data_IF_991006804177
#
_entry.id   IF_991006804177
#
_cell.length_a   1.000
_cell.length_b   1.000
_cell.length_c   1.000
_cell.angle_alpha   90.00
_cell.angle_beta   90.00
_cell.angle_gamma   90.00
#
_symmetry.space_group_name_H-M   'P 1'
#
loop_
_entity.id
_entity.type
_entity.pdbx_description
1 polymer ?
#
# COMPACT_ATOMS: atom_id res chain seq x y z
N UNK A 1 -11.70 23.10 16.83
CA UNK A 1 -12.59 21.85 17.00
C UNK A 1 -11.35 21.40 16.26
N UNK A 2 -10.60 20.42 16.99
CA UNK A 2 -9.67 19.43 16.82
C UNK A 2 -10.22 17.58 16.75
N UNK A 3 -10.43 17.40 15.27
CA UNK A 3 -11.19 16.41 14.33
C UNK A 3 -10.41 15.09 15.87
N UNK A 4 -10.65 14.46 16.15
CA UNK A 4 -10.09 13.54 16.90
C UNK A 4 -10.51 12.27 15.64
N UNK A 5 -8.82 11.92 15.22
CA UNK A 5 -9.02 11.19 14.17
C UNK A 5 -9.16 9.67 14.93
N UNK A 6 -10.31 8.97 14.21
CA UNK A 6 -10.87 7.47 14.29
C UNK A 6 -9.31 6.65 14.88
N UNK A 7 -9.17 6.13 15.90
CA UNK A 7 -8.37 4.94 16.13
C UNK A 7 -8.08 4.25 14.73
N UNK A 8 -6.76 3.85 14.64
CA UNK A 8 -6.63 2.81 13.29
C UNK A 8 -7.84 1.57 13.02
N UNK A 9 -7.77 1.17 14.36
CA UNK A 9 -9.07 -0.32 14.43
C UNK A 9 -9.88 0.23 14.20
N UNK A 10 -10.81 1.36 14.38
CA UNK A 10 -12.06 1.92 14.08
C UNK A 10 -12.38 1.93 12.55
N UNK A 11 -11.06 2.85 11.81
CA UNK A 11 -11.06 2.76 10.05
C UNK A 11 -10.54 1.20 9.48
N UNK A 12 -10.20 0.49 10.02
CA UNK A 12 -9.97 -0.91 9.48
C UNK A 12 -11.13 -1.57 9.23
N UNK A 13 -12.00 -1.76 11.09
CA UNK A 13 -13.22 -2.01 11.37
C UNK A 13 -14.65 -1.79 10.44
N UNK A 14 -14.54 -0.54 10.01
CA UNK A 14 -15.52 0.02 8.71
C UNK A 14 -15.20 0.12 7.25
N UNK A 15 -14.30 -1.19 7.14
CA UNK A 15 -13.41 -1.50 5.81
C UNK A 15 -14.71 -2.52 5.04
N UNK A 16 -14.77 -2.87 4.09
CA UNK A 16 -15.28 -4.03 3.58
C UNK A 16 -14.49 -4.85 3.29
N UNK A 17 -14.47 -6.14 3.40
CA UNK A 17 -13.65 -7.36 3.62
C UNK A 17 -12.64 -7.12 2.54
N UNK A 18 -12.78 -6.78 1.11
CA UNK A 18 -11.85 -6.81 0.24
C UNK A 18 -10.98 -5.21 0.55
N UNK A 19 -11.29 -4.41 0.79
CA UNK A 19 -10.75 -3.32 0.99
C UNK A 19 -9.91 -3.24 2.58
N UNK A 20 -10.38 -3.61 3.49
CA UNK A 20 -9.74 -4.57 4.44
C UNK A 20 -8.39 -5.38 4.21
N UNK A 21 -8.72 -6.58 3.54
CA UNK A 21 -7.61 -7.05 2.84
C UNK A 21 -6.15 -6.39 1.94
N UNK A 22 -6.89 -5.38 1.76
CA UNK A 22 -5.56 -4.25 0.79
C UNK A 22 -5.02 -3.69 2.00
N UNK A 23 -5.78 -3.01 2.79
CA UNK A 23 -5.14 -2.35 4.17
C UNK A 23 -3.83 -3.21 4.69
N UNK A 24 -4.96 -4.83 5.26
CA UNK A 24 -3.30 -5.70 6.17
C UNK A 24 -2.72 -5.48 4.96
N UNK A 25 -2.90 -6.11 3.73
CA UNK A 25 -1.30 -6.27 3.26
C UNK A 25 -0.31 -5.33 3.06
N UNK A 26 -0.52 -3.57 2.70
CA UNK A 26 -0.15 -3.42 2.81
C UNK A 26 -0.03 -2.37 3.91
N UNK A 27 0.08 -2.88 5.10
CA UNK A 27 0.30 -2.29 6.48
C UNK A 27 1.52 -2.95 6.94
N UNK A 28 1.74 -4.69 6.77
CA UNK A 28 1.82 -5.32 7.10
C UNK A 28 3.34 -6.13 6.32
N UNK A 29 3.08 -5.94 5.27
CA UNK A 29 3.89 -6.09 4.34
C UNK A 29 3.63 -7.71 3.82
N UNK A 30 2.91 -8.54 4.30
CA UNK A 30 2.48 -10.35 4.46
C UNK A 30 1.13 -10.04 3.68
N UNK A 31 1.01 -10.34 2.61
CA UNK A 31 -0.06 -10.69 1.36
C UNK A 31 0.42 -10.85 0.12
N UNK A 32 -0.54 -11.83 -0.41
CA UNK A 32 -0.80 -12.00 -1.73
C UNK A 32 -0.46 -10.95 -2.79
N UNK A 33 -0.97 -9.77 -2.36
CA UNK A 33 -0.84 -8.71 -2.93
C UNK A 33 0.90 -8.48 -3.45
N UNK A 34 1.90 -8.79 -2.83
CA UNK A 34 3.13 -8.03 -2.67
C UNK A 34 3.71 -9.45 -3.19
N UNK A 35 4.52 -9.12 -4.14
CA UNK A 35 5.69 -10.19 -5.00
C UNK A 35 6.60 -10.50 -4.21
N UNK A 36 6.92 -9.38 -3.30
CA UNK A 36 8.46 -9.85 -2.43
C UNK A 36 7.86 -10.75 -1.33
N UNK A 37 6.52 -10.98 -0.73
CA UNK A 37 6.17 -11.73 0.22
C UNK A 37 5.99 -13.42 -0.32
N UNK A 38 5.30 -12.92 -1.58
CA UNK A 38 5.09 -14.44 -2.39
C UNK A 38 6.45 -15.38 -2.81
N UNK A 39 7.25 -14.49 -3.55
CA UNK A 39 8.61 -14.99 -3.50
C UNK A 39 9.33 -15.50 -2.44
N UNK A 40 9.66 -15.00 -1.41
CA UNK A 40 9.83 -15.48 -0.03
C UNK A 40 9.00 -17.22 0.36
N UNK A 41 7.79 -17.02 0.40
CA UNK A 41 7.36 -18.39 0.16
C UNK A 41 7.44 -19.45 -1.22
N UNK A 42 8.21 -19.08 -2.09
CA UNK A 42 7.80 -20.16 -3.41
C UNK A 42 6.87 -20.08 -4.15
N UNK A 43 6.31 -19.01 -3.99
CA UNK A 43 4.89 -18.85 -4.70
C UNK A 43 5.22 -18.05 -5.88
N UNK A 44 6.15 -17.04 -6.19
CA UNK A 44 6.30 -16.22 -7.25
C UNK A 44 7.91 -16.43 -7.67
N UNK A 45 8.00 -16.45 -9.10
CA UNK A 45 9.22 -16.89 -9.58
C UNK A 45 10.54 -15.25 -9.33
N UNK A 46 9.80 -14.03 -9.28
CA UNK A 46 10.59 -13.06 -8.88
C UNK A 46 10.29 -12.50 -7.71
N UNK A 47 10.88 -11.20 -7.22
CA UNK A 47 10.14 -10.06 -6.31
C UNK A 47 10.31 -8.94 -7.01
N UNK A 48 10.60 -8.31 -7.84
CA UNK A 48 11.20 -7.52 -8.53
C UNK A 48 9.26 -6.68 -9.33
N UNK A 49 9.00 -5.46 -8.51
CA UNK A 49 8.08 -4.58 -9.27
C UNK A 49 6.83 -4.72 -9.95
N UNK A 50 6.04 -5.24 -10.23
CA UNK A 50 5.13 -5.40 -11.52
C UNK A 50 4.59 -4.03 -12.26
N UNK A 51 4.86 -3.07 -11.11
CA UNK A 51 4.82 -2.09 -11.95
C UNK A 51 5.83 -0.75 -12.94
N UNK A 52 6.63 -0.82 -11.88
CA UNK A 52 8.33 -0.61 -12.21
C UNK A 52 9.35 -1.11 -12.79
N UNK A 53 9.07 -2.28 -12.45
CA UNK A 53 10.27 -3.68 -12.83
C UNK A 53 11.84 -3.65 -12.32
N UNK A 54 11.97 -2.76 -11.44
CA UNK A 54 13.23 -2.57 -10.74
C UNK A 54 12.94 -2.97 -9.15
N UNK A 55 13.10 -2.15 -8.91
CA UNK A 55 12.67 -2.73 -6.86
C UNK A 55 11.97 -3.86 -6.56
N UNK A 56 12.23 -4.29 -5.23
CA UNK A 56 11.32 -5.67 -4.88
C UNK A 56 10.09 -4.91 -4.65
N UNK A 57 9.00 -5.70 -4.55
CA UNK A 57 7.77 -5.15 -4.70
C UNK A 57 7.26 -5.78 -3.38
N UNK A 58 7.57 -5.03 -2.10
CA UNK A 58 6.97 -4.80 -1.03
C UNK A 58 6.37 -3.48 -0.39
N UNK A 59 5.78 -3.55 0.58
CA UNK A 59 5.00 -2.34 1.02
C UNK A 59 5.87 -1.21 1.04
N UNK A 60 6.97 -0.97 1.77
CA UNK A 60 7.40 0.09 1.71
C UNK A 60 7.99 0.61 0.19
N UNK A 61 8.44 -0.40 -0.69
CA UNK A 61 8.29 -0.09 -1.99
C UNK A 61 6.94 0.38 -2.56
N UNK A 62 5.92 0.03 -2.77
CA UNK A 62 4.88 0.16 -3.63
C UNK A 62 3.98 1.80 -2.47
N UNK A 63 4.49 1.54 -1.44
CA UNK A 63 3.57 2.79 -0.87
C UNK A 63 4.48 4.21 -0.80
N UNK A 64 6.00 4.03 -0.84
CA UNK A 64 6.93 4.99 -0.39
C UNK A 64 7.66 5.47 -1.88
N UNK A 65 8.03 4.39 -2.92
CA UNK A 65 8.81 4.52 -3.71
C UNK A 65 8.72 4.49 -4.63
N UNK A 66 7.70 3.73 -5.10
CA UNK A 66 7.40 3.10 -6.38
C UNK A 66 7.10 4.27 -7.42
N UNK A 67 7.89 4.42 -8.85
CA UNK A 67 7.97 5.73 -9.32
C UNK A 67 6.07 5.41 -10.49
N UNK A 68 5.57 4.40 -10.23
CA UNK A 68 4.32 4.32 -10.75
C UNK A 68 2.95 5.14 -9.95
N UNK A 69 3.28 5.49 -8.62
CA UNK A 69 2.84 6.42 -7.45
C UNK A 69 3.05 7.69 -7.69
N UNK A 70 4.07 8.12 -8.12
CA UNK A 70 4.87 10.00 -7.79
C UNK A 70 3.48 10.76 -7.69
N UNK A 71 2.83 10.68 -8.82
CA UNK A 71 1.91 11.44 -9.28
C UNK A 71 0.59 11.61 -7.92
N UNK A 72 -0.01 10.08 -8.02
CA UNK A 72 -0.82 9.60 -6.44
C UNK A 72 0.02 10.36 -5.46
N UNK A 73 0.98 10.05 -5.07
CA UNK A 73 1.04 10.06 -3.61
C UNK A 73 1.56 11.83 -3.40
N UNK A 74 2.66 12.45 -4.51
CA UNK A 74 2.23 13.66 -4.16
C UNK A 74 0.67 14.94 -4.28
N UNK A 75 -0.42 14.35 -5.24
CA UNK A 75 -1.79 14.46 -4.58
C UNK A 75 -2.00 14.12 -3.15
N UNK A 76 -1.65 13.22 -2.71
CA UNK A 76 -2.47 12.87 -1.35
C UNK A 76 -1.34 13.36 -0.35
N UNK A 77 -0.02 13.23 -0.09
CA UNK A 77 0.65 13.55 0.86
C UNK A 77 2.07 14.89 0.38
N UNK A 78 1.70 15.61 -0.79
CA UNK A 78 2.19 16.80 -1.01
C UNK A 78 3.88 16.32 -1.58
N UNK A 79 4.24 14.88 -1.73
CA UNK A 79 5.85 14.78 -1.64
C UNK A 79 5.68 13.57 -2.39
N UNK A 80 7.00 13.34 -3.67
CA UNK A 80 7.09 12.13 -4.96
C UNK A 80 7.07 10.95 -3.91
N UNK A 81 8.43 11.43 -2.92
CA UNK A 81 8.93 9.97 -2.16
C UNK A 81 8.29 10.46 -1.21
N UNK A 82 8.26 9.14 -0.38
CA UNK A 82 7.97 9.15 1.40
C UNK A 82 8.75 8.03 1.77
N UNK A 83 9.34 8.23 3.47
CA UNK A 83 9.85 7.43 4.33
C UNK A 83 8.48 6.51 5.01
N UNK A 84 8.83 5.56 5.76
CA UNK A 84 7.47 4.68 6.56
C UNK A 84 7.14 5.79 7.51
N UNK A 85 7.73 6.73 8.25
CA UNK A 85 8.16 7.55 9.08
C UNK A 85 6.75 8.66 8.92
N UNK A 86 7.31 9.29 7.58
CA UNK A 86 6.23 9.82 7.14
C UNK A 86 4.66 9.89 7.21
N UNK A 87 4.41 8.21 7.26
CA UNK A 87 3.13 7.67 6.79
C UNK A 87 2.65 6.89 8.19
N UNK A 88 3.23 7.52 9.24
CA UNK A 88 2.86 6.90 10.91
C UNK A 88 1.46 7.10 10.82
N UNK A 89 0.80 8.44 10.74
CA UNK A 89 -0.24 9.56 10.91
C UNK A 89 -1.36 9.13 9.92
N UNK A 90 -0.68 8.19 8.75
CA UNK A 90 -1.92 8.00 7.38
C UNK A 90 -2.74 7.65 7.25
N UNK A 91 -3.98 8.03 6.93
CA UNK A 91 -5.29 7.28 6.84
C UNK A 91 -5.28 6.08 6.06
N UNK A 92 -5.95 5.16 6.56
CA UNK A 92 -5.82 3.16 5.87
C UNK A 92 -6.71 3.78 4.48
N UNK A 93 -7.69 4.78 4.51
CA UNK A 93 -8.11 5.06 3.23
C UNK A 93 -6.95 5.79 2.35
N UNK A 94 -6.22 6.53 2.96
CA UNK A 94 -5.90 7.09 1.62
C UNK A 94 -4.55 6.32 1.19
N UNK A 95 -4.36 4.92 2.01
CA UNK A 95 -3.18 3.87 1.82
C UNK A 95 -3.81 2.75 0.81
N UNK A 96 -5.19 2.69 0.86
CA UNK A 96 -6.02 1.83 -0.18
C UNK A 96 -6.07 3.02 -1.53
N UNK A 97 -6.85 3.82 -1.69
CA UNK A 97 -6.43 4.93 -3.03
C UNK A 97 -5.30 5.36 -3.27
N UNK A 98 -4.17 4.95 -2.86
CA UNK A 98 -2.71 5.06 -3.62
C UNK A 98 -3.01 3.75 -4.33
N UNK A 99 -3.30 2.71 -4.30
CA UNK A 99 -3.13 1.70 -4.96
C UNK A 99 -4.11 0.79 -5.98
N UNK A 100 -5.39 1.81 -5.60
CA UNK A 100 -6.47 1.13 -6.20
C UNK A 100 -6.58 1.48 -7.25
N UNK A 101 -6.98 0.58 -8.61
CA UNK A 101 -7.01 0.58 -9.76
C UNK A 101 -5.61 0.40 -10.41
N UNK A 102 -4.37 -0.10 -9.83
CA UNK A 102 -3.50 -0.30 -10.65
C UNK A 102 -3.41 -2.20 -10.19
N UNK A 103 -2.36 -2.42 -10.90
CA UNK A 103 -2.23 -3.97 -11.96
C UNK A 103 -1.74 -5.32 -10.27
N UNK A 104 -1.72 -4.07 -9.65
CA UNK A 104 -1.35 -4.97 -7.79
C UNK A 104 -2.82 -5.27 -7.34
N UNK A 105 -4.17 -5.00 -7.96
CA UNK A 105 -5.31 -4.90 -7.52
C UNK A 105 -6.36 -5.22 -8.58
N UNK A 106 -6.37 -6.33 -9.44
CA UNK A 106 -7.73 -6.41 -10.39
C UNK A 106 -8.50 -6.87 -9.64
N UNK A 107 -9.70 -6.05 -9.73
CA UNK A 107 -11.12 -6.06 -9.54
C UNK A 107 -11.66 -7.46 -9.81
N UNK A 108 -11.47 -8.78 -9.30
CA UNK A 108 -12.19 -9.78 -9.72
C UNK A 108 -13.61 -10.10 -9.21
#
# INVERSE_FOLDING_TARGET
MKDSRPGRAKELLALRKQKLRMALGLLTGHSALLRAHLFSLGLAEQKACRLCGDEKEDNVHIICQCPAFICKRYKTWGSMFLTPQDLENARVTDLINLVQGSRLYLET
#
